data_IF_406406390649
#
_entry.id   IF_406406390649
#
_cell.length_a   1.000
_cell.length_b   1.000
_cell.length_c   1.000
_cell.angle_alpha   90.00
_cell.angle_beta   90.00
_cell.angle_gamma   90.00
#
_symmetry.space_group_name_H-M   'P 1'
#
loop_
_entity.id
_entity.type
_entity.pdbx_description
1 polymer ?
2 non-polymer ?
3 non-polymer ?
4 non-polymer ?
5 non-polymer ?
6 water ?
#
# COMPACT_ATOMS: atom_id res chain seq x y z
N UNK A 12 8.52 21.26 5.55
CA UNK A 12 7.34 20.60 5.01
C UNK A 12 6.96 19.30 5.72
N UNK A 13 5.66 19.04 5.85
CA UNK A 13 5.20 17.77 6.38
C UNK A 13 5.81 16.66 5.54
N UNK A 14 6.26 15.61 6.22
CA UNK A 14 6.83 14.43 5.56
C UNK A 14 5.94 13.26 5.90
N UNK A 15 5.28 12.70 4.91
CA UNK A 15 4.36 11.59 5.11
C UNK A 15 5.06 10.29 4.71
N UNK A 16 5.28 9.43 5.68
CA UNK A 16 6.07 8.22 5.51
C UNK A 16 5.13 7.06 5.25
N UNK A 17 5.08 6.65 3.99
CA UNK A 17 4.22 5.58 3.47
C UNK A 17 5.03 4.32 3.25
N UNK A 18 4.47 3.17 3.61
CA UNK A 18 5.11 1.89 3.35
C UNK A 18 4.17 1.02 2.55
N UNK A 19 4.67 0.49 1.44
CA UNK A 19 3.95 -0.47 0.62
C UNK A 19 4.20 -1.86 1.16
N UNK A 20 3.13 -2.60 1.44
CA UNK A 20 3.24 -3.97 1.90
C UNK A 20 2.28 -4.82 1.11
N UNK A 21 2.51 -6.12 1.15
CA UNK A 21 1.75 -7.09 0.39
C UNK A 21 2.67 -8.17 -0.13
N UNK A 22 2.07 -9.32 -0.50
CA UNK A 22 2.89 -10.42 -0.96
C UNK A 22 3.41 -10.18 -2.38
N UNK A 23 4.16 -11.15 -2.88
CA UNK A 23 4.87 -10.96 -4.12
C UNK A 23 3.94 -10.82 -5.33
N UNK A 24 4.32 -9.92 -6.22
CA UNK A 24 3.66 -9.82 -7.50
C UNK A 24 2.32 -9.12 -7.48
N UNK A 25 1.94 -8.50 -6.36
CA UNK A 25 0.61 -7.90 -6.32
C UNK A 25 0.57 -6.54 -7.00
N UNK A 26 1.70 -5.86 -7.12
CA UNK A 26 1.74 -4.56 -7.73
C UNK A 26 2.30 -3.44 -6.90
N UNK A 27 3.04 -3.78 -5.83
CA UNK A 27 3.60 -2.73 -4.97
C UNK A 27 4.52 -1.80 -5.77
N UNK A 28 5.45 -2.36 -6.52
CA UNK A 28 6.36 -1.55 -7.31
C UNK A 28 5.64 -0.85 -8.46
N UNK A 29 4.78 -1.60 -9.16
CA UNK A 29 4.07 -0.98 -10.27
C UNK A 29 3.23 0.19 -9.79
N UNK A 30 2.56 0.05 -8.65
CA UNK A 30 1.80 1.18 -8.12
C UNK A 30 2.72 2.36 -7.79
N UNK A 31 3.83 2.07 -7.13
CA UNK A 31 4.76 3.12 -6.71
C UNK A 31 5.31 3.86 -7.92
N UNK A 32 5.73 3.09 -8.94
CA UNK A 32 6.36 3.72 -10.12
C UNK A 32 5.33 4.43 -10.99
N UNK A 33 4.08 3.98 -11.02
CA UNK A 33 3.05 4.78 -11.68
C UNK A 33 2.84 6.10 -10.95
N UNK A 34 2.77 6.06 -9.62
CA UNK A 34 2.61 7.29 -8.87
C UNK A 34 3.80 8.22 -9.09
N UNK A 35 5.02 7.65 -9.07
CA UNK A 35 6.22 8.48 -9.09
C UNK A 35 6.51 9.00 -10.48
N UNK A 36 6.40 8.13 -11.49
CA UNK A 36 6.95 8.44 -12.81
C UNK A 36 5.94 8.35 -13.95
N UNK A 37 4.66 8.08 -13.65
CA UNK A 37 3.58 8.04 -14.64
C UNK A 37 3.87 7.01 -15.74
N UNK A 38 4.46 5.89 -15.34
CA UNK A 38 4.81 4.78 -16.22
C UNK A 38 4.34 3.48 -15.57
N UNK A 39 3.79 2.59 -16.39
CA UNK A 39 3.48 1.22 -15.99
C UNK A 39 4.72 0.38 -16.25
N UNK A 40 5.38 -0.02 -15.17
CA UNK A 40 6.64 -0.76 -15.22
C UNK A 40 6.35 -2.22 -14.89
N UNK A 41 6.55 -3.09 -15.87
CA UNK A 41 6.11 -4.48 -15.74
C UNK A 41 7.22 -5.43 -15.39
N UNK A 42 8.45 -4.96 -15.31
CA UNK A 42 9.57 -5.86 -15.12
C UNK A 42 10.47 -5.43 -13.96
N UNK A 43 9.90 -4.84 -12.92
CA UNK A 43 10.74 -4.28 -11.86
C UNK A 43 11.23 -5.41 -10.97
N UNK A 44 12.55 -5.48 -10.77
CA UNK A 44 13.18 -6.58 -10.04
C UNK A 44 12.36 -6.97 -8.81
N UNK A 45 11.82 -8.19 -8.74
CA UNK A 45 10.94 -8.54 -7.62
C UNK A 45 11.59 -8.51 -6.25
N UNK A 46 12.91 -8.64 -6.15
CA UNK A 46 13.57 -8.63 -4.85
C UNK A 46 14.15 -7.27 -4.46
N UNK A 47 13.92 -6.22 -5.26
CA UNK A 47 14.53 -4.92 -4.98
C UNK A 47 13.59 -4.04 -4.15
N UNK A 48 14.07 -3.59 -2.99
CA UNK A 48 13.36 -2.62 -2.18
C UNK A 48 13.94 -1.24 -2.49
N UNK A 49 13.10 -0.22 -2.38
CA UNK A 49 13.62 1.11 -2.63
C UNK A 49 12.69 2.11 -1.96
N UNK A 50 13.23 3.31 -1.75
CA UNK A 50 12.51 4.45 -1.20
C UNK A 50 12.40 5.50 -2.29
N UNK A 51 11.28 6.19 -2.29
CA UNK A 51 11.01 7.26 -3.24
C UNK A 51 10.55 8.47 -2.45
N UNK A 52 11.01 9.65 -2.83
CA UNK A 52 10.53 10.87 -2.19
C UNK A 52 10.04 11.82 -3.27
N UNK A 53 8.88 12.42 -3.06
CA UNK A 53 8.34 13.40 -3.98
C UNK A 53 7.64 14.50 -3.21
N UNK A 54 7.80 15.73 -3.69
CA UNK A 54 6.98 16.84 -3.25
C UNK A 54 5.64 16.75 -3.95
N UNK A 55 4.55 16.78 -3.18
CA UNK A 55 3.22 16.83 -3.77
C UNK A 55 2.39 17.87 -3.03
N UNK A 56 1.37 18.36 -3.71
CA UNK A 56 0.45 19.35 -3.15
C UNK A 56 -0.81 18.61 -2.73
N UNK A 57 -0.97 18.45 -1.40
CA UNK A 57 -2.02 17.67 -0.79
C UNK A 57 -3.08 18.64 -0.30
N UNK A 58 -4.23 18.65 -0.98
CA UNK A 58 -5.32 19.57 -0.61
C UNK A 58 -4.79 20.99 -0.47
N UNK A 59 -3.91 21.38 -1.39
CA UNK A 59 -3.37 22.72 -1.42
C UNK A 59 -2.15 22.96 -0.55
N UNK A 60 -1.71 22.00 0.25
CA UNK A 60 -0.52 22.14 1.07
C UNK A 60 0.63 21.37 0.41
N UNK A 61 1.73 22.05 0.16
CA UNK A 61 2.92 21.32 -0.30
C UNK A 61 3.46 20.43 0.82
N UNK A 62 3.60 19.14 0.54
CA UNK A 62 4.13 18.17 1.48
C UNK A 62 5.16 17.32 0.73
N UNK A 63 5.88 16.51 1.48
CA UNK A 63 6.76 15.50 0.92
C UNK A 63 6.20 14.13 1.28
N UNK A 64 6.06 13.28 0.29
CA UNK A 64 5.73 11.87 0.49
C UNK A 64 7.03 11.08 0.37
N UNK A 65 7.22 10.15 1.30
CA UNK A 65 8.30 9.18 1.24
C UNK A 65 7.62 7.82 1.16
N UNK A 66 7.93 7.05 0.12
CA UNK A 66 7.33 5.74 -0.09
C UNK A 66 8.43 4.70 0.03
N UNK A 67 8.27 3.77 0.96
CA UNK A 67 9.14 2.60 1.04
C UNK A 67 8.43 1.47 0.33
N UNK A 68 8.99 1.06 -0.83
CA UNK A 68 8.44 -0.01 -1.65
C UNK A 68 9.15 -1.30 -1.20
N UNK A 69 8.50 -2.04 -0.29
CA UNK A 69 9.13 -3.22 0.27
C UNK A 69 9.02 -4.38 -0.70
N UNK A 70 10.02 -5.27 -0.62
CA UNK A 70 10.12 -6.38 -1.55
C UNK A 70 10.22 -7.71 -0.84
N UNK A 71 10.02 -7.73 0.48
CA UNK A 71 9.95 -8.94 1.26
C UNK A 71 11.26 -9.63 1.53
N UNK A 72 12.39 -8.97 1.30
CA UNK A 72 13.68 -9.62 1.48
C UNK A 72 14.15 -9.63 2.93
N UNK A 73 13.75 -8.63 3.70
CA UNK A 73 14.15 -8.55 5.10
C UNK A 73 13.50 -9.69 5.87
N UNK A 74 14.31 -10.63 6.38
CA UNK A 74 13.77 -11.75 7.14
C UNK A 74 14.04 -11.64 8.64
N UNK A 75 14.91 -10.73 9.06
CA UNK A 75 15.18 -10.58 10.49
C UNK A 75 14.08 -9.73 11.11
N UNK A 76 13.37 -10.35 12.04
CA UNK A 76 12.12 -9.77 12.53
C UNK A 76 12.33 -8.42 13.20
N UNK A 77 13.43 -8.24 13.93
CA UNK A 77 13.66 -6.98 14.60
C UNK A 77 13.83 -5.86 13.60
N UNK A 78 14.49 -6.15 12.48
CA UNK A 78 14.72 -5.15 11.45
C UNK A 78 13.42 -4.87 10.69
N UNK A 79 12.66 -5.90 10.35
CA UNK A 79 11.36 -5.69 9.74
C UNK A 79 10.49 -4.82 10.64
N UNK A 80 10.47 -5.12 11.93
CA UNK A 80 9.67 -4.29 12.85
C UNK A 80 10.19 -2.86 12.91
N UNK A 81 11.51 -2.68 12.85
CA UNK A 81 12.06 -1.33 12.81
C UNK A 81 11.55 -0.56 11.60
N UNK A 82 11.55 -1.21 10.43
CA UNK A 82 11.03 -0.53 9.25
C UNK A 82 9.55 -0.13 9.45
N UNK A 83 8.74 -1.07 9.93
CA UNK A 83 7.32 -0.74 10.09
C UNK A 83 7.13 0.34 11.14
N UNK A 84 7.97 0.36 12.18
CA UNK A 84 7.81 1.35 13.23
C UNK A 84 8.05 2.76 12.68
N UNK A 85 8.94 2.88 11.71
CA UNK A 85 9.19 4.20 11.13
C UNK A 85 8.09 4.65 10.20
N UNK A 86 7.29 3.73 9.68
CA UNK A 86 6.23 4.14 8.79
C UNK A 86 5.10 4.84 9.54
N UNK A 87 4.48 5.79 8.83
CA UNK A 87 3.30 6.47 9.34
C UNK A 87 2.00 5.98 8.73
N UNK A 88 2.02 5.46 7.51
CA UNK A 88 0.82 4.89 6.92
C UNK A 88 1.20 3.77 5.99
N UNK A 89 0.24 2.89 5.74
CA UNK A 89 0.52 1.68 5.01
C UNK A 89 -0.49 1.51 3.88
N UNK A 90 0.01 1.18 2.71
CA UNK A 90 -0.82 0.68 1.64
C UNK A 90 -0.63 -0.82 1.64
N UNK A 91 -1.67 -1.54 2.00
CA UNK A 91 -1.63 -2.99 2.15
C UNK A 91 -2.25 -3.56 0.88
N UNK A 92 -1.40 -3.97 -0.06
CA UNK A 92 -1.81 -4.32 -1.40
C UNK A 92 -1.96 -5.83 -1.55
N UNK A 93 -2.99 -6.25 -2.25
CA UNK A 93 -3.11 -7.61 -2.74
C UNK A 93 -3.53 -7.50 -4.19
N UNK A 94 -3.49 -8.61 -4.92
CA UNK A 94 -3.98 -8.70 -6.27
C UNK A 94 -5.36 -9.33 -6.27
N UNK A 95 -6.32 -8.68 -6.94
CA UNK A 95 -7.64 -9.29 -7.04
C UNK A 95 -7.58 -10.60 -7.78
N UNK A 96 -6.49 -10.87 -8.52
CA UNK A 96 -6.37 -12.12 -9.28
C UNK A 96 -5.69 -13.25 -8.52
N UNK A 97 -5.27 -13.03 -7.27
CA UNK A 97 -4.59 -14.07 -6.49
C UNK A 97 -5.20 -14.11 -5.10
N UNK A 98 -6.06 -15.10 -4.86
CA UNK A 98 -6.74 -15.18 -3.57
C UNK A 98 -5.73 -15.28 -2.43
N UNK A 99 -4.60 -15.94 -2.65
CA UNK A 99 -3.68 -16.16 -1.55
C UNK A 99 -3.04 -14.85 -1.11
N UNK A 100 -2.90 -13.89 -2.02
CA UNK A 100 -2.35 -12.58 -1.66
C UNK A 100 -3.34 -11.79 -0.84
N UNK A 101 -4.63 -12.00 -1.08
CA UNK A 101 -5.64 -11.42 -0.18
C UNK A 101 -5.55 -12.05 1.20
N UNK A 102 -5.43 -13.38 1.29
CA UNK A 102 -5.28 -13.99 2.61
C UNK A 102 -4.08 -13.42 3.34
N UNK A 103 -3.00 -13.19 2.60
CA UNK A 103 -1.73 -12.73 3.19
C UNK A 103 -1.86 -11.35 3.81
N UNK A 104 -2.82 -10.54 3.36
CA UNK A 104 -2.92 -9.21 3.94
C UNK A 104 -3.17 -9.26 5.46
N UNK A 105 -3.77 -10.36 5.95
CA UNK A 105 -3.98 -10.46 7.40
C UNK A 105 -2.67 -10.45 8.15
N UNK A 106 -1.63 -11.08 7.57
CA UNK A 106 -0.35 -11.14 8.26
C UNK A 106 0.28 -9.76 8.34
N UNK A 107 0.30 -9.03 7.21
CA UNK A 107 0.85 -7.68 7.24
C UNK A 107 0.09 -6.82 8.24
N UNK A 108 -1.23 -6.95 8.28
CA UNK A 108 -2.03 -6.19 9.24
C UNK A 108 -1.57 -6.49 10.65
N UNK A 109 -1.41 -7.76 10.99
CA UNK A 109 -1.00 -8.10 12.35
C UNK A 109 0.39 -7.58 12.65
N UNK A 110 1.32 -7.69 11.68
CA UNK A 110 2.68 -7.21 11.91
C UNK A 110 2.69 -5.72 12.18
N UNK A 111 1.92 -4.98 11.39
CA UNK A 111 1.85 -3.54 11.57
C UNK A 111 1.25 -3.20 12.93
N UNK A 112 0.18 -3.89 13.30
CA UNK A 112 -0.49 -3.59 14.56
C UNK A 112 0.38 -3.93 15.75
N UNK A 113 1.16 -5.00 15.68
CA UNK A 113 2.07 -5.32 16.78
C UNK A 113 3.05 -4.19 17.02
N UNK A 114 3.51 -3.57 15.94
CA UNK A 114 4.55 -2.56 16.05
C UNK A 114 3.98 -1.19 16.35
N UNK A 115 2.86 -0.83 15.71
CA UNK A 115 2.31 0.50 15.87
C UNK A 115 1.37 0.59 17.07
N UNK A 116 0.80 -0.53 17.50
CA UNK A 116 -0.01 -0.61 18.72
C UNK A 116 -1.22 0.31 18.66
N UNK A 117 -1.73 0.53 17.46
CA UNK A 117 -2.78 1.51 17.24
C UNK A 117 -3.64 0.97 16.11
N UNK A 118 -4.83 0.51 16.44
CA UNK A 118 -5.67 -0.07 15.41
C UNK A 118 -6.04 0.96 14.36
N UNK A 119 -5.89 2.24 14.67
CA UNK A 119 -6.26 3.32 13.76
C UNK A 119 -5.07 3.83 12.96
N UNK A 120 -4.00 3.05 12.87
CA UNK A 120 -2.84 3.42 12.06
C UNK A 120 -3.35 3.70 10.65
N UNK A 121 -2.94 4.81 10.05
CA UNK A 121 -3.30 5.06 8.65
C UNK A 121 -2.97 3.84 7.79
N UNK A 122 -3.97 3.36 7.05
CA UNK A 122 -3.91 2.04 6.44
C UNK A 122 -5.03 1.92 5.42
N UNK A 123 -4.68 1.66 4.16
CA UNK A 123 -5.68 1.31 3.17
C UNK A 123 -5.48 -0.13 2.73
N UNK A 124 -6.59 -0.83 2.52
CA UNK A 124 -6.58 -2.13 1.86
C UNK A 124 -6.74 -1.88 0.37
N UNK A 125 -5.77 -2.32 -0.43
CA UNK A 125 -5.71 -1.96 -1.84
C UNK A 125 -5.79 -3.23 -2.67
N UNK A 126 -6.86 -3.37 -3.45
CA UNK A 126 -7.02 -4.48 -4.35
C UNK A 126 -6.57 -4.07 -5.73
N UNK A 127 -5.35 -4.45 -6.11
CA UNK A 127 -4.77 -4.02 -7.37
C UNK A 127 -5.10 -5.00 -8.48
N UNK A 128 -4.81 -4.56 -9.71
CA UNK A 128 -5.09 -5.24 -10.99
C UNK A 128 -6.58 -5.26 -11.31
N UNK A 129 -7.26 -4.16 -11.01
CA UNK A 129 -8.68 -4.04 -11.34
C UNK A 129 -8.94 -4.09 -12.85
N UNK A 130 -7.92 -3.96 -13.67
CA UNK A 130 -8.10 -4.11 -15.11
C UNK A 130 -8.13 -5.58 -15.54
N UNK A 131 -7.97 -6.52 -14.62
CA UNK A 131 -8.03 -7.95 -14.95
C UNK A 131 -9.30 -8.57 -14.36
N UNK A 132 -10.44 -7.93 -14.59
CA UNK A 132 -11.68 -8.43 -13.98
C UNK A 132 -11.94 -9.88 -14.37
N UNK A 133 -11.57 -10.26 -15.58
CA UNK A 133 -11.84 -11.63 -16.02
C UNK A 133 -10.95 -12.65 -15.31
N UNK A 134 -9.95 -12.21 -14.55
CA UNK A 134 -9.13 -13.11 -13.77
C UNK A 134 -9.37 -12.96 -12.28
N UNK A 135 -10.40 -12.21 -11.88
CA UNK A 135 -10.64 -11.95 -10.46
C UNK A 135 -10.83 -13.24 -9.69
N UNK A 136 -10.12 -13.35 -8.57
CA UNK A 136 -10.26 -14.43 -7.62
C UNK A 136 -10.82 -13.97 -6.30
N UNK A 137 -10.75 -12.67 -6.02
CA UNK A 137 -11.17 -12.07 -4.75
C UNK A 137 -12.37 -11.19 -5.03
N UNK A 138 -13.51 -11.50 -4.42
CA UNK A 138 -14.69 -10.71 -4.72
C UNK A 138 -14.59 -9.33 -4.06
N UNK A 139 -15.22 -8.35 -4.70
CA UNK A 139 -15.34 -7.04 -4.08
C UNK A 139 -16.00 -7.17 -2.72
N UNK A 140 -17.04 -8.00 -2.63
CA UNK A 140 -17.78 -8.15 -1.39
C UNK A 140 -16.88 -8.64 -0.27
N UNK A 141 -16.03 -9.63 -0.53
CA UNK A 141 -15.26 -10.17 0.58
C UNK A 141 -14.14 -9.21 0.97
N UNK A 142 -13.59 -8.47 0.00
CA UNK A 142 -12.59 -7.49 0.36
C UNK A 142 -13.22 -6.33 1.14
N UNK A 143 -14.40 -5.88 0.73
CA UNK A 143 -15.10 -4.85 1.50
C UNK A 143 -15.42 -5.31 2.91
N UNK A 144 -15.83 -6.58 3.06
CA UNK A 144 -16.12 -7.11 4.39
C UNK A 144 -14.87 -7.10 5.27
N UNK A 145 -13.73 -7.48 4.69
CA UNK A 145 -12.50 -7.44 5.46
C UNK A 145 -12.17 -6.01 5.87
N UNK A 146 -12.30 -5.07 4.93
CA UNK A 146 -12.00 -3.68 5.28
C UNK A 146 -12.92 -3.19 6.38
N UNK A 147 -14.19 -3.60 6.33
CA UNK A 147 -15.13 -3.20 7.36
C UNK A 147 -14.76 -3.79 8.72
N UNK A 148 -14.32 -5.05 8.73
CA UNK A 148 -13.89 -5.67 9.97
C UNK A 148 -12.71 -4.93 10.57
N UNK A 149 -11.80 -4.42 9.73
CA UNK A 149 -10.62 -3.70 10.17
C UNK A 149 -10.84 -2.21 10.34
N UNK A 150 -12.00 -1.72 9.95
CA UNK A 150 -12.29 -0.31 9.89
C UNK A 150 -11.26 0.44 9.07
N UNK A 151 -11.00 -0.06 7.85
CA UNK A 151 -10.18 0.64 6.88
C UNK A 151 -10.95 0.80 5.59
N UNK A 152 -10.49 1.70 4.74
CA UNK A 152 -11.12 1.83 3.44
C UNK A 152 -10.53 0.83 2.48
N UNK A 153 -11.39 0.30 1.61
CA UNK A 153 -10.98 -0.57 0.51
C UNK A 153 -11.02 0.20 -0.80
N UNK A 154 -9.91 0.19 -1.53
CA UNK A 154 -9.85 0.83 -2.83
C UNK A 154 -9.26 -0.18 -3.81
N UNK A 155 -9.88 -0.30 -4.98
CA UNK A 155 -9.32 -1.09 -6.07
C UNK A 155 -8.57 -0.19 -7.04
N UNK A 156 -7.39 -0.64 -7.45
CA UNK A 156 -6.49 0.13 -8.28
C UNK A 156 -6.09 -0.66 -9.51
N UNK A 157 -5.56 0.04 -10.50
CA UNK A 157 -4.82 -0.60 -11.56
C UNK A 157 -3.56 0.22 -11.81
N UNK A 158 -2.40 -0.39 -11.54
CA UNK A 158 -1.15 0.25 -11.96
C UNK A 158 -1.05 0.35 -13.48
N UNK A 159 -1.79 -0.47 -14.22
CA UNK A 159 -1.72 -0.41 -15.67
C UNK A 159 -2.52 0.77 -16.22
N UNK A 160 -3.74 0.95 -15.77
CA UNK A 160 -4.56 2.04 -16.29
C UNK A 160 -4.47 3.30 -15.47
N UNK A 161 -3.80 3.27 -14.32
CA UNK A 161 -3.68 4.37 -13.38
C UNK A 161 -4.95 4.54 -12.53
N UNK A 162 -5.95 3.68 -12.68
CA UNK A 162 -7.17 3.81 -11.90
C UNK A 162 -6.86 3.83 -10.41
N UNK A 163 -7.29 4.90 -9.75
CA UNK A 163 -7.20 5.10 -8.30
C UNK A 163 -5.78 5.07 -7.75
N UNK A 164 -4.75 5.24 -8.59
CA UNK A 164 -3.38 5.24 -8.07
C UNK A 164 -3.13 6.50 -7.25
N UNK A 165 -3.44 7.66 -7.80
CA UNK A 165 -3.25 8.86 -6.99
C UNK A 165 -4.16 8.82 -5.77
N UNK A 166 -5.37 8.27 -5.94
CA UNK A 166 -6.31 8.20 -4.83
C UNK A 166 -5.72 7.48 -3.63
N UNK A 167 -5.12 6.31 -3.83
CA UNK A 167 -4.67 5.58 -2.65
C UNK A 167 -3.56 6.32 -1.93
N UNK A 168 -2.65 6.93 -2.69
CA UNK A 168 -1.54 7.63 -2.05
C UNK A 168 -2.05 8.89 -1.36
N UNK A 169 -2.89 9.64 -2.06
CA UNK A 169 -3.41 10.86 -1.44
C UNK A 169 -4.29 10.55 -0.24
N UNK A 170 -5.18 9.58 -0.37
CA UNK A 170 -6.09 9.29 0.73
C UNK A 170 -5.31 8.78 1.93
N UNK A 171 -4.26 8.00 1.69
CA UNK A 171 -3.42 7.59 2.81
C UNK A 171 -2.78 8.80 3.47
N UNK A 172 -2.26 9.73 2.68
CA UNK A 172 -1.67 10.92 3.29
C UNK A 172 -2.72 11.71 4.05
N UNK A 173 -3.96 11.76 3.55
CA UNK A 173 -5.01 12.43 4.31
C UNK A 173 -5.22 11.77 5.67
N UNK A 174 -5.12 10.44 5.74
CA UNK A 174 -5.27 9.76 7.02
C UNK A 174 -4.10 10.08 7.93
N UNK A 175 -2.89 10.15 7.37
CA UNK A 175 -1.73 10.51 8.17
C UNK A 175 -1.92 11.90 8.74
N UNK A 176 -2.31 12.83 7.89
CA UNK A 176 -2.51 14.21 8.30
C UNK A 176 -3.56 14.30 9.41
N UNK A 177 -4.66 13.56 9.27
CA UNK A 177 -5.74 13.68 10.24
C UNK A 177 -5.37 13.03 11.57
N UNK A 178 -4.68 11.90 11.53
CA UNK A 178 -4.55 11.07 12.72
C UNK A 178 -3.28 11.34 13.50
N UNK A 179 -2.27 11.90 12.89
CA UNK A 179 -0.99 12.12 13.57
C UNK A 179 -0.72 13.62 13.71
X LIG B 1 8.41 -5.04 -6.06
X LIG C 1 15.70 1.62 0.85
X LIG D 1 -0.38 -9.44 -13.66
X LIG E 1 11.94 -6.32 3.01
X LIG E 1 11.07 -5.83 4.01
X LIG E 1 9.33 -6.06 5.68
X LIG E 1 10.35 -4.01 5.17
X LIG E 1 13.61 -3.00 2.91
X LIG E 1 14.58 -2.18 3.51
X LIG E 1 15.82 -2.70 3.92
X LIG E 1 16.07 -4.07 3.70
X LIG E 1 15.11 -4.89 3.06
X LIG E 1 13.85 -4.36 2.68
X LIG E 1 10.15 -6.65 4.70
X LIG E 1 9.42 -4.67 5.94
X LIG E 1 10.48 -2.62 5.38
X LIG E 1 11.16 -4.48 4.22
X LIG E 1 18.33 -2.13 4.51
X LIG E 1 16.80 -0.32 4.31
X LIG E 1 13.32 -6.13 0.93
X LIG E 1 11.63 -4.42 1.42
X LIG E 1 17.00 -1.66 4.72
X LIG E 1 12.65 -5.32 1.90
X LIG E 1 12.08 -7.18 3.05
X LIG E 1 8.72 -6.57 6.16
X LIG E 1 12.79 -2.62 2.65
X LIG E 1 14.41 -1.27 3.63
X LIG E 1 16.88 -4.44 3.96
X LIG E 1 15.30 -5.78 2.89
X LIG E 1 10.09 -7.56 4.52
X LIG E 1 8.88 -4.26 6.58
X LIG F 1 5.34 -6.50 -6.48
X LIG F 1 6.10 -7.78 -6.33
X LIG F 1 4.14 -6.39 -5.59
X LIG F 1 6.21 -5.24 -6.50
X LIG F 1 4.66 -6.60 -7.96
X LIG F 1 5.03 -5.71 -9.27
X LIG F 1 6.44 -5.96 -9.69
X LIG F 1 4.59 -4.28 -9.13
X LIG F 1 4.01 -6.38 -10.33
X LIG F 1 4.12 -7.78 -10.62
X LIG F 1 3.63 -8.05 -12.02
X LIG F 1 2.23 -7.68 -12.07
X LIG F 1 4.32 -7.22 -13.11
X LIG F 1 4.42 -8.01 -14.28
X LIG F 1 3.38 -6.05 -13.40
X LIG F 1 3.37 -5.60 -14.73
X LIG F 1 2.05 -6.70 -13.10
X LIG F 1 1.09 -5.72 -12.57
X LIG F 1 1.24 -4.96 -11.47
X LIG F 1 0.14 -4.19 -11.30
X LIG F 1 -0.71 -4.50 -12.30
X LIG F 1 -2.04 -4.05 -12.69
X LIG F 1 -2.63 -3.19 -12.01
X LIG F 1 -2.59 -4.60 -13.78
X LIG F 1 -1.93 -5.54 -14.52
X LIG F 1 -2.56 -6.01 -15.61
X LIG F 1 -0.71 -6.01 -14.22
X LIG F 1 -0.09 -5.51 -13.13
X LIG F 1 5.17 -8.08 -10.52
X LIG F 1 3.54 -8.36 -9.90
X LIG F 1 3.84 -9.11 -12.23
X LIG F 1 5.32 -6.89 -12.80
X LIG F 1 4.86 -7.50 -14.98
X LIG F 1 3.68 -5.16 -12.84
X LIG F 1 3.45 -4.63 -14.73
X LIG F 1 1.67 -7.14 -14.03
X LIG F 1 2.12 -4.97 -10.83
X LIG F 1 -3.54 -4.30 -14.07
X LIG F 1 -2.12 -6.72 -16.18
X LIG F 1 -3.48 -5.65 -15.87
#
# INVERSE_FOLDING_TARGET
MAANKPKGQNSLALHKVIMVGSGGVGKSALTLQFMYDEFVEDYEPTKADSYRKKVVLDGEEVQIDILDTAGQEDYAAIRDNYFRSGEGFLCVFSITEMESFAATADFREQILRVKEDENVPFLLVGNKSDLEDKRQVSVEEAKNRAEQWNVNYVETSAKTRANVDKVFFDLMREIRARLEHHHHHH
CA CA
CL CL
CL CL
NLS N12 C13 C15 C17 C20 C21 C05 C06 C07 C08 C14 C16 F18 N19 O01 O03 O10 O11 S02 S09 H121 H151 H201 H211 H061 H071 H141 H161
GDP PB O1B O2B O3B O3A PA O1A O2A O5' C5' C4' O4' C3' O3' C2' O2' C1' N9 C8 N7 C5 C6 O6 N1 C2 N2 N3 C4 H5' H5'' H4' H3' HO3' H2' HO2' H1' H8 HN1 HN21 HN22
#
